data_IF_545539315575
#
_entry.id   IF_545539315575
#
_cell.length_a   1.000
_cell.length_b   1.000
_cell.length_c   1.000
_cell.angle_alpha   90.00
_cell.angle_beta   90.00
_cell.angle_gamma   90.00
#
_symmetry.space_group_name_H-M   'P 1'
#
loop_
_entity.id
_entity.type
_entity.pdbx_description
1 polymer ?
#
# COMPACT_ATOMS: atom_id res chain seq x y z
N UNK A 1 -0.07 18.23 4.11
CA UNK A 1 -0.40 17.59 2.77
C UNK A 1 0.13 17.53 1.76
N UNK A 2 1.51 17.40 1.26
CA UNK A 2 1.93 17.44 0.11
C UNK A 2 1.25 16.88 -1.65
N UNK A 3 0.99 17.59 -2.53
CA UNK A 3 0.60 16.91 -3.80
C UNK A 3 0.80 16.16 -3.85
N UNK A 4 2.44 15.31 -3.58
CA UNK A 4 3.21 14.55 -3.43
C UNK A 4 2.17 13.33 -2.95
N UNK A 5 2.36 13.12 -1.92
CA UNK A 5 1.26 12.28 -1.09
C UNK A 5 0.22 12.16 -1.46
N UNK A 6 -0.77 12.62 -1.58
CA UNK A 6 -1.98 12.87 -2.59
C UNK A 6 -1.92 12.14 -3.52
N UNK A 7 -1.41 12.39 -4.44
CA UNK A 7 -0.90 10.95 -6.14
C UNK A 7 -0.58 10.49 -5.18
N UNK A 8 0.76 9.56 -4.63
CA UNK A 8 0.59 8.21 -4.26
C UNK A 8 -0.66 7.21 -3.82
N UNK A 9 -1.04 8.21 -2.43
CA UNK A 9 -2.26 7.16 -2.25
C UNK A 9 -3.16 7.35 -2.72
N UNK A 10 -3.54 8.31 -3.91
CA UNK A 10 -5.08 7.81 -5.20
C UNK A 10 -4.77 6.28 -5.98
N UNK A 11 -2.47 6.71 -6.32
CA UNK A 11 -2.15 5.62 -7.05
C UNK A 11 -2.53 4.24 -6.36
N UNK A 12 -2.15 3.87 -4.95
CA UNK A 12 -1.82 3.09 -4.09
C UNK A 12 -3.60 2.31 -4.49
N UNK A 13 -4.43 3.29 -4.03
CA UNK A 13 -5.53 2.98 -3.74
C UNK A 13 -6.57 2.51 -5.47
N UNK A 14 -6.00 2.85 -6.65
CA UNK A 14 -6.44 2.60 -7.99
C UNK A 14 -5.52 1.40 -7.81
N UNK A 15 -4.44 1.32 -7.70
CA UNK A 15 -3.75 -0.43 -7.35
C UNK A 15 -4.79 -1.75 -6.63
N UNK A 16 -5.25 -1.08 -5.35
CA UNK A 16 -5.43 -1.84 -4.17
C UNK A 16 -7.18 -2.04 -4.66
N UNK A 17 -8.00 -1.08 -5.63
CA UNK A 17 -9.38 -1.09 -6.11
C UNK A 17 -9.27 -1.90 -7.47
N UNK A 18 -8.21 -2.21 -8.35
CA UNK A 18 -8.16 -3.39 -9.27
C UNK A 18 -8.82 -4.61 -9.42
N UNK A 19 -9.67 -4.88 -10.26
CA UNK A 19 -10.33 -5.84 -10.01
C UNK A 19 -9.28 -7.38 -10.08
N UNK A 20 -8.13 -7.82 -10.52
CA UNK A 20 -7.55 -7.98 -10.23
C UNK A 20 -6.52 -8.33 -8.88
N UNK A 21 -6.72 -6.97 -7.82
CA UNK A 21 -5.76 -7.29 -6.33
C UNK A 21 -7.17 -7.17 -5.60
N UNK A 22 -8.83 -6.78 -6.01
CA UNK A 22 -9.51 -7.15 -5.36
C UNK A 22 -9.73 -8.59 -5.33
N UNK A 23 -9.33 -9.48 -6.50
CA UNK A 23 -9.37 -11.04 -6.58
C UNK A 23 -8.93 -11.84 -6.12
N UNK A 24 -7.20 -11.17 -5.86
CA UNK A 24 -6.42 -11.93 -5.06
C UNK A 24 -5.91 -11.66 -3.72
N UNK A 25 -6.80 -10.23 -3.05
CA UNK A 25 -6.22 -9.56 -1.79
C UNK A 25 -5.26 -9.25 -1.87
N UNK A 26 -4.63 -9.18 -2.75
CA UNK A 26 -3.01 -8.68 -2.54
C UNK A 26 -2.83 -7.28 -3.89
N UNK A 27 -1.98 -6.67 -3.48
CA UNK A 27 -1.68 -6.24 -4.62
C UNK A 27 -0.14 -5.72 -4.18
N UNK A 28 1.28 -5.74 -5.17
CA UNK A 28 2.33 -5.20 -5.51
C UNK A 28 2.63 -3.63 -5.58
N UNK A 29 3.46 -2.94 -4.58
CA UNK A 29 3.46 -1.59 -5.10
C UNK A 29 5.01 -1.09 -5.12
N UNK A 30 5.57 -0.70 -6.39
CA UNK A 30 6.78 -0.32 -6.12
C UNK A 30 6.89 1.62 -5.89
N UNK A 31 7.39 2.02 -4.90
CA UNK A 31 8.16 3.88 -4.63
C UNK A 31 8.67 4.11 -6.44
N UNK A 32 7.98 5.28 -6.35
CA UNK A 32 8.69 5.93 -7.51
C UNK A 32 10.11 6.82 -7.27
N UNK A 33 10.94 6.58 -7.90
CA UNK A 33 11.85 8.23 -7.73
C UNK A 33 11.26 9.31 -7.67
N UNK A 34 10.03 9.43 -8.05
CA UNK A 34 9.49 11.16 -8.20
C UNK A 34 8.87 10.88 -6.32
N UNK A 35 8.29 10.17 -6.14
CA UNK A 35 7.42 10.19 -4.89
C UNK A 35 8.78 10.29 -3.68
N UNK A 36 8.48 11.38 -2.32
CA UNK A 36 9.45 10.95 -1.59
C UNK A 36 9.64 9.86 -0.88
N UNK A 37 10.18 9.61 0.03
CA UNK A 37 10.61 8.37 0.87
C UNK A 37 9.76 8.67 2.29
N UNK A 38 9.66 9.86 2.59
CA UNK A 38 9.06 10.05 3.95
C UNK A 38 7.52 10.02 3.81
N UNK A 39 7.05 10.62 2.38
CA UNK A 39 5.39 10.14 2.22
C UNK A 39 4.90 8.99 1.91
N UNK A 40 6.29 7.94 1.06
CA UNK A 40 5.83 6.46 1.09
C UNK A 40 5.72 5.90 2.48
N UNK A 41 6.77 6.14 3.36
CA UNK A 41 6.89 5.78 4.70
C UNK A 41 5.47 6.16 5.62
N UNK A 42 5.31 7.02 5.55
CA UNK A 42 3.89 7.34 5.87
C UNK A 42 2.54 6.83 5.64
N UNK A 43 2.02 6.58 4.00
CA UNK A 43 1.15 5.76 3.88
C UNK A 43 1.15 4.11 3.99
N UNK A 44 2.91 3.75 4.13
CA UNK A 44 2.45 2.51 4.89
C UNK A 44 2.57 2.35 5.98
N UNK A 45 2.65 2.93 6.82
CA UNK A 45 2.66 3.63 8.40
C UNK A 45 1.20 3.13 8.38
N UNK A 46 -0.02 4.50 7.79
CA UNK A 46 -1.11 4.51 7.60
C UNK A 46 -1.72 3.16 7.09
N UNK A 47 -1.44 2.50 6.42
CA UNK A 47 -1.71 1.17 6.06
C UNK A 47 -1.27 0.11 6.58
N UNK A 48 -0.23 0.07 7.05
CA UNK A 48 -0.11 -0.92 8.35
C UNK A 48 -1.28 -0.71 9.80
N UNK A 49 -1.77 0.22 9.89
CA UNK A 49 -2.93 0.63 11.05
C UNK A 49 -3.92 -0.09 10.80
N UNK A 50 -4.15 -0.59 9.56
CA UNK A 50 -5.46 -1.30 9.15
C UNK A 50 -5.57 -2.67 9.62
N UNK A 51 -6.55 -3.29 10.57
CA UNK A 51 -5.82 -4.49 11.40
C UNK A 51 -6.07 -6.03 10.10
N UNK A 52 -6.42 -5.11 9.13
CA UNK A 52 -6.55 -6.62 7.99
C UNK A 52 -5.94 -6.18 7.15
N UNK A 53 -4.65 -5.45 7.12
CA UNK A 53 -3.61 -5.33 5.93
C UNK A 53 -2.61 -5.80 6.72
N UNK A 54 -1.68 -6.85 5.80
CA UNK A 54 -0.42 -7.25 6.20
C UNK A 54 0.85 -6.51 5.10
N UNK A 55 1.49 -5.79 5.42
CA UNK A 55 2.87 -5.35 4.49
C UNK A 55 4.09 -6.09 4.40
N UNK A 56 4.25 -6.28 3.14
CA UNK A 56 5.40 -7.52 3.32
C UNK A 56 6.49 -6.97 2.19
N UNK A 57 7.84 -6.17 2.87
CA UNK A 57 8.49 -5.97 1.96
C UNK A 57 9.24 -6.56 1.13
N UNK A 58 9.36 -6.23 -0.44
CA UNK A 58 9.91 -7.26 -1.33
C UNK A 58 11.46 -7.07 -1.35
N UNK A 59 11.95 -6.42 -0.87
CA UNK A 59 13.25 -5.27 -1.13
C UNK A 59 13.54 -5.08 0.32
N UNK A 60 15.13 -4.79 0.51
CA UNK A 60 16.07 -4.26 1.46
C UNK A 60 15.39 -2.75 1.81
N UNK A 61 15.04 -2.08 0.74
CA UNK A 61 14.65 -0.91 0.90
C UNK A 61 13.48 -0.26 0.99
N UNK A 62 13.19 -1.65 1.10
CA UNK A 62 11.35 -1.18 1.19
C UNK A 62 10.89 -0.33 0.13
N UNK A 63 11.24 0.08 -0.70
CA UNK A 63 10.74 0.88 -1.70
C UNK A 63 9.80 -0.19 -2.64
N UNK A 64 9.68 -1.51 -2.31
CA UNK A 64 8.49 -2.16 -3.64
C UNK A 64 8.27 -3.24 -1.76
N UNK A 65 6.67 -3.31 -1.89
CA UNK A 65 6.02 -3.70 -0.63
C UNK A 65 4.65 -4.69 -1.29
N UNK A 66 4.54 -5.54 -0.93
CA UNK A 66 3.15 -6.47 -1.02
C UNK A 66 2.37 -6.21 0.25
N UNK A 67 1.13 -5.30 -0.44
CA UNK A 67 -0.05 -5.43 0.34
C UNK A 67 -0.91 -6.69 0.35
N UNK A 68 -1.09 -7.40 1.36
CA UNK A 68 -2.39 -8.30 1.62
C UNK A 68 -3.55 -7.88 2.34
N UNK A 69 -4.48 -7.94 2.18
CA UNK A 69 -5.51 -7.73 3.11
C UNK A 69 -6.50 -8.82 3.07
N UNK A 70 -6.67 -9.20 4.71
CA UNK A 70 -8.10 -10.35 4.89
C UNK A 70 -9.01 -9.98 5.06
N UNK A 71 -10.40 -10.01 4.10
CA UNK A 71 -11.67 -9.03 4.93
C UNK A 71 -12.46 -10.19 5.80
N UNK A 72 -11.80 -11.68 5.87
CA UNK A 72 -12.76 -12.37 6.88
C UNK A 72 -12.25 -12.14 7.96
N UNK A 73 -10.66 -11.66 8.30
CA UNK A 73 -10.40 -11.23 9.83
C UNK A 73 -11.53 -10.17 10.18
N UNK A 74 -11.70 -8.92 9.02
CA UNK A 74 -12.34 -7.63 9.66
C UNK A 74 -13.72 -7.94 10.28
N UNK A 75 -14.29 -9.00 10.56
CA UNK A 75 -15.78 -9.40 11.11
C UNK A 75 -15.29 -10.44 12.69
N UNK A 76 -14.31 -10.32 12.75
CA UNK A 76 -14.23 -11.02 14.27
C UNK A 76 -14.74 -10.28 15.30
#
# INVERSE_FOLDING_TARGET
>A
MSKSYEQLVKRVQKEIGSPGAQSKHCVEIQRRDDESHEDWAQMLADLSTVENVTLTPMDDDAEHIRITWNPEESMA
#
